data_IF_179768139514
#
_entry.id   IF_179768139514
#
_cell.length_a   1.000
_cell.length_b   1.000
_cell.length_c   1.000
_cell.angle_alpha   90.00
_cell.angle_beta   90.00
_cell.angle_gamma   90.00
#
_symmetry.space_group_name_H-M   'P 1'
#
loop_
_entity.id
_entity.type
_entity.pdbx_description
1 polymer ?
#
# COMPACT_ATOMS: atom_id res chain seq x y z
N UNK A 1 19.30 -7.78 2.37
CA UNK A 1 20.37 -7.40 1.40
C UNK A 1 19.49 -7.03 -0.46
N UNK A 2 19.17 -6.18 -0.36
CA UNK A 2 18.45 -6.09 -1.70
C UNK A 2 19.95 -5.99 -2.81
N UNK A 3 19.53 -7.03 -3.47
CA UNK A 3 20.44 -7.39 -4.91
C UNK A 3 20.02 -6.49 -6.25
N UNK A 4 21.15 -6.03 -6.52
CA UNK A 4 20.79 -4.67 -7.48
C UNK A 4 20.64 -5.62 -8.91
N UNK A 5 19.52 -5.53 -9.79
CA UNK A 5 19.56 -6.89 -11.00
C UNK A 5 19.62 -5.61 -12.14
N UNK A 6 19.33 -4.69 -12.04
CA UNK A 6 20.12 -3.30 -13.40
C UNK A 6 20.18 -1.85 -12.64
N UNK A 7 21.72 -1.71 -12.95
CA UNK A 7 21.87 -0.34 -12.85
C UNK A 7 21.08 0.69 -13.42
N UNK A 8 20.40 1.61 -12.83
CA UNK A 8 19.71 2.82 -13.52
C UNK A 8 19.91 3.19 -14.43
N UNK A 9 19.16 3.89 -15.48
CA UNK A 9 18.77 3.82 -16.92
C UNK A 9 19.87 3.15 -17.98
N UNK A 10 19.83 1.78 -17.50
CA UNK A 10 20.44 0.45 -18.43
C UNK A 10 19.13 0.45 -18.77
N UNK A 11 19.78 -0.58 -20.55
CA UNK A 11 18.57 -0.43 -21.34
C UNK A 11 18.27 -1.67 -20.48
N UNK A 12 16.72 -2.36 -20.73
CA UNK A 12 16.78 -3.83 -19.93
C UNK A 12 16.34 -4.39 -21.64
N UNK A 13 17.38 -5.68 -21.44
CA UNK A 13 17.34 -7.05 -22.63
C UNK A 13 15.87 -7.75 -22.34
N UNK A 14 15.65 -8.78 -23.32
CA UNK A 14 14.94 -9.98 -23.05
C UNK A 14 14.96 -11.09 -22.19
N UNK A 15 16.48 -10.90 -22.17
CA UNK A 15 17.04 -11.88 -21.03
C UNK A 15 16.66 -11.19 -18.99
N UNK A 16 16.45 -10.03 -19.30
CA UNK A 16 16.25 -8.97 -18.40
C UNK A 16 14.72 -9.65 -17.98
N UNK A 17 13.91 -9.44 -19.13
CA UNK A 17 12.41 -9.00 -18.46
C UNK A 17 12.34 -11.01 -17.76
N UNK A 18 13.15 -11.40 -18.10
CA UNK A 18 12.80 -12.94 -17.53
C UNK A 18 13.45 -13.06 -16.29
N UNK A 19 14.58 -12.87 -16.22
CA UNK A 19 15.36 -12.63 -14.43
C UNK A 19 14.41 -11.56 -14.32
N UNK A 20 13.70 -10.41 -13.93
CA UNK A 20 12.70 -9.78 -13.07
C UNK A 20 11.61 -10.15 -12.78
N UNK A 21 10.88 -11.19 -14.04
CA UNK A 21 10.15 -12.14 -13.58
C UNK A 21 10.18 -13.47 -12.53
N UNK A 22 11.45 -13.64 -13.14
CA UNK A 22 11.83 -15.22 -11.93
C UNK A 22 11.91 -14.56 -10.49
N UNK A 23 12.52 -13.20 -10.51
CA UNK A 23 12.10 -12.63 -9.27
C UNK A 23 11.26 -12.07 -8.64
N UNK A 24 10.10 -12.76 -9.43
CA UNK A 24 8.67 -12.08 -8.46
C UNK A 24 8.65 -10.75 -8.35
N UNK A 25 9.16 -10.22 -9.11
CA UNK A 25 8.85 -8.29 -9.02
C UNK A 25 7.28 -8.37 -9.61
N UNK A 26 6.75 -7.28 -8.59
CA UNK A 26 5.16 -7.06 -9.12
C UNK A 26 5.12 -5.74 -10.32
N UNK A 27 6.54 -5.31 -10.44
CA UNK A 27 6.22 -4.31 -11.30
C UNK A 27 7.90 -3.65 -11.41
N UNK A 28 8.47 -3.06 -12.75
CA UNK A 28 9.38 -2.37 -12.39
C UNK A 28 8.93 -0.88 -13.80
N UNK A 29 9.84 0.19 -13.24
CA UNK A 29 9.52 1.48 -13.96
C UNK A 29 10.53 1.51 -15.45
N UNK A 30 10.02 1.78 -16.15
CA UNK A 30 10.77 1.83 -17.90
C UNK A 30 10.59 3.38 -17.64
N UNK A 31 11.43 4.35 -17.92
CA UNK A 31 11.77 5.25 -18.41
C UNK A 31 11.31 5.14 -20.42
N UNK A 32 10.32 6.01 -21.12
CA UNK A 32 10.34 5.84 -22.39
C UNK A 32 11.29 7.61 -23.16
N UNK A 33 11.89 7.16 -24.41
CA UNK A 33 12.98 7.88 -24.71
C UNK A 33 12.56 9.72 -24.27
N UNK A 34 11.40 10.02 -24.60
CA UNK A 34 10.47 10.99 -24.66
C UNK A 34 10.23 12.04 -23.84
N UNK A 35 11.06 11.59 -22.14
CA UNK A 35 10.46 12.49 -21.37
C UNK A 35 12.09 12.40 -20.52
N UNK A 36 12.31 13.64 -20.52
CA UNK A 36 13.60 14.29 -19.69
C UNK A 36 13.39 13.99 -17.94
N UNK A 37 13.93 12.57 -17.38
CA UNK A 37 13.76 13.00 -15.71
C UNK A 37 14.61 13.69 -15.63
N UNK A 38 14.25 14.48 -14.02
CA UNK A 38 14.55 15.41 -13.37
C UNK A 38 15.82 14.20 -12.66
N UNK A 39 16.76 15.08 -12.06
CA UNK A 39 18.03 14.65 -11.11
C UNK A 39 17.00 14.18 -9.98
N UNK A 40 16.96 12.77 -9.39
CA UNK A 40 16.68 12.00 -8.09
C UNK A 40 17.69 12.70 -7.10
N UNK A 41 16.92 13.75 -5.84
CA UNK A 41 17.69 13.40 -4.73
C UNK A 41 17.93 12.31 -4.32
N UNK A 42 19.36 12.20 -3.05
CA UNK A 42 19.82 10.99 -2.34
C UNK A 42 18.26 10.82 -1.81
N UNK A 43 17.84 11.52 -0.64
CA UNK A 43 16.75 11.40 -0.48
C UNK A 43 15.52 10.30 -0.96
N UNK A 44 15.73 10.60 -2.53
CA UNK A 44 14.63 9.84 -3.08
C UNK A 44 15.19 8.59 -3.68
N UNK A 45 16.26 8.56 -3.95
CA UNK A 45 16.53 7.01 -4.02
C UNK A 45 16.53 6.53 -3.28
N UNK A 46 16.88 6.80 -1.50
CA UNK A 46 16.61 6.29 -0.41
C UNK A 46 15.41 5.47 -0.30
N UNK A 47 14.58 6.31 -0.61
CA UNK A 47 12.87 6.22 -0.19
C UNK A 47 12.67 5.05 -1.79
N UNK A 48 12.97 5.33 -2.70
CA UNK A 48 12.52 4.27 -3.34
C UNK A 48 12.97 2.40 -3.36
N UNK A 49 14.49 2.72 -2.86
CA UNK A 49 15.33 1.01 -2.42
C UNK A 49 14.10 1.02 -1.07
N UNK A 50 13.97 1.70 0.13
CA UNK A 50 12.96 1.13 1.03
C UNK A 50 11.66 0.84 0.38
N UNK A 51 11.04 1.69 -0.63
CA UNK A 51 9.87 0.83 -0.83
C UNK A 51 9.87 -0.50 -2.06
N UNK A 52 11.37 -0.61 -2.31
CA UNK A 52 11.17 -1.72 -2.91
C UNK A 52 11.81 -3.03 -2.47
N UNK A 53 12.31 -2.56 -0.81
CA UNK A 53 12.45 -3.90 -0.08
C UNK A 53 10.96 -4.43 0.34
N UNK A 54 10.63 -3.08 0.80
CA UNK A 54 9.72 -3.04 1.68
C UNK A 54 8.24 -4.01 0.84
N UNK A 55 7.91 -4.10 -0.10
CA UNK A 55 7.02 -3.82 -1.26
C UNK A 55 6.91 -5.88 -0.56
N UNK A 56 8.11 -6.43 -0.49
CA UNK A 56 7.86 -7.60 -0.48
C UNK A 56 7.13 -7.96 0.90
N UNK A 57 7.74 -7.25 1.62
CA UNK A 57 6.97 -7.14 3.21
C UNK A 57 5.42 -6.76 3.63
N UNK A 58 4.90 -6.11 2.53
CA UNK A 58 4.23 -5.60 2.32
C UNK A 58 3.06 -6.53 1.96
N UNK A 59 3.38 -6.85 0.85
CA UNK A 59 2.63 -7.96 0.04
C UNK A 59 2.45 -9.28 1.19
N UNK A 60 3.01 -9.78 1.83
CA UNK A 60 2.90 -10.72 2.72
C UNK A 60 1.67 -10.58 3.76
N UNK A 61 1.68 -9.16 4.30
CA UNK A 61 1.14 -8.89 5.51
C UNK A 61 -0.53 -8.41 4.78
N UNK A 62 -0.06 -8.05 3.66
CA UNK A 62 -1.57 -7.24 2.96
C UNK A 62 -2.72 -8.94 2.54
N UNK A 63 -1.83 -9.58 1.88
CA UNK A 63 -2.26 -11.13 1.16
C UNK A 63 -2.89 -11.67 2.54
N UNK A 64 -2.12 -11.52 3.66
CA UNK A 64 -2.54 -12.62 5.00
C UNK A 64 -3.00 -11.99 5.41
N UNK A 65 -3.71 -10.36 5.58
CA UNK A 65 -4.73 -10.38 5.83
C UNK A 65 -6.12 -10.38 5.49
N UNK A 66 -5.82 -10.53 4.39
CA UNK A 66 -6.87 -10.61 2.88
C UNK A 66 -7.89 -11.84 2.99
N UNK A 67 -6.54 -12.76 3.66
CA UNK A 67 -7.27 -14.53 3.48
C UNK A 67 -7.49 -14.62 4.46
N UNK A 68 -7.53 -13.54 5.74
CA UNK A 68 -8.03 -14.10 6.76
C UNK A 68 -7.31 -14.80 7.96
N UNK A 69 -6.19 -14.66 7.11
CA UNK A 69 -4.72 -15.53 8.17
C UNK A 69 -3.83 -14.65 8.55
N UNK A 70 -3.34 -15.07 10.02
CA UNK A 70 -2.81 -14.63 11.25
C UNK A 70 -1.20 -14.41 10.50
N UNK A 71 -1.18 -12.81 10.91
CA UNK A 71 0.33 -11.77 10.09
C UNK A 71 1.05 -11.75 11.59
N UNK A 72 1.94 -12.07 11.82
CA UNK A 72 3.03 -11.42 13.38
C UNK A 72 4.35 -10.40 12.99
N UNK A 73 4.07 -9.95 11.78
CA UNK A 73 5.14 -8.98 11.21
C UNK A 73 4.62 -8.09 11.03
N UNK A 74 3.01 -7.55 10.92
CA UNK A 74 2.85 -5.84 10.34
C UNK A 74 3.32 -4.68 11.73
N UNK A 75 3.27 -5.42 13.20
CA UNK A 75 3.32 -4.34 14.07
C UNK A 75 5.00 -3.99 13.57
N UNK A 76 6.15 -5.18 13.97
CA UNK A 76 7.77 -4.93 13.49
C UNK A 76 7.45 -4.03 12.16
N UNK A 77 6.55 -3.91 11.38
CA UNK A 77 6.82 -3.20 9.62
C UNK A 77 6.30 -1.79 10.63
N UNK A 78 5.21 -1.99 11.02
CA UNK A 78 5.20 -0.30 11.54
C UNK A 78 5.67 0.18 12.32
N UNK A 79 6.69 -0.28 13.46
CA UNK A 79 7.43 0.11 13.82
C UNK A 79 9.05 0.49 13.38
N UNK A 80 9.21 -0.27 12.22
CA UNK A 80 9.84 0.60 11.41
C UNK A 80 9.82 1.60 10.71
N UNK A 81 8.30 1.85 10.26
CA UNK A 81 7.92 3.41 9.65
C UNK A 81 7.79 4.21 10.21
N UNK A 82 7.65 3.98 11.90
CA UNK A 82 7.47 5.03 12.63
C UNK A 82 8.73 5.53 13.00
N UNK A 83 9.59 4.63 13.45
CA UNK A 83 11.18 4.81 13.65
C UNK A 83 11.87 5.82 12.23
N UNK A 84 11.73 5.12 10.91
CA UNK A 84 12.03 5.97 9.76
C UNK A 84 11.47 7.35 9.71
N UNK A 85 10.23 7.21 9.35
CA UNK A 85 9.67 8.49 8.73
C UNK A 85 8.63 9.34 9.68
N UNK A 86 8.48 8.91 11.38
CA UNK A 86 7.85 9.90 12.34
C UNK A 86 8.43 11.43 12.45
N UNK A 87 9.87 11.22 12.32
CA UNK A 87 10.71 12.49 12.48
C UNK A 87 11.38 13.47 11.43
N UNK A 88 10.38 12.68 10.24
CA UNK A 88 11.08 12.76 9.04
C UNK A 88 11.31 14.65 8.42
N UNK A 89 12.21 15.42 8.37
CA UNK A 89 12.22 17.09 8.15
C UNK A 89 12.33 17.25 6.59
N UNK A 90 12.51 16.44 5.84
CA UNK A 90 12.57 16.57 3.98
C UNK A 90 11.64 16.61 3.61
N UNK A 91 10.98 16.80 2.29
CA UNK A 91 10.06 16.17 1.50
C UNK A 91 10.33 14.84 0.90
N UNK A 92 9.37 13.73 0.79
CA UNK A 92 9.64 13.07 -0.10
C UNK A 92 8.06 12.74 -1.75
N UNK A 93 8.89 12.67 -2.48
CA UNK A 93 7.57 12.54 -3.64
C UNK A 93 7.36 11.18 -4.08
N UNK A 94 6.01 10.73 -3.34
CA UNK A 94 5.37 9.82 -3.78
C UNK A 94 4.72 9.41 -5.17
N UNK A 95 4.43 10.80 -5.89
CA UNK A 95 4.04 11.10 -7.00
C UNK A 95 4.74 9.74 -8.21
N UNK A 96 5.84 9.80 -8.19
CA UNK A 96 6.62 9.30 -8.98
C UNK A 96 6.78 7.76 -8.65
N UNK A 97 6.30 6.90 -8.03
CA UNK A 97 5.67 5.49 -7.76
C UNK A 97 4.75 4.86 -7.89
N UNK A 98 3.36 5.61 -8.21
CA UNK A 98 2.21 5.12 -8.43
C UNK A 98 1.88 4.77 -9.68
N UNK A 99 2.48 3.99 -10.65
CA UNK A 99 2.41 4.23 -11.79
C UNK A 99 1.62 2.68 -12.81
N UNK A 100 1.70 1.53 -11.88
CA UNK A 100 1.08 -0.09 -12.23
C UNK A 100 -0.13 -0.10 -11.39
N UNK A 101 -0.70 -0.26 -12.28
CA UNK A 101 -1.93 -1.26 -11.74
C UNK A 101 -2.10 -2.21 -10.87
N UNK A 102 -1.35 -2.96 -11.27
CA UNK A 102 -0.51 -4.38 -10.83
C UNK A 102 -0.02 -4.55 -9.22
N UNK A 103 0.46 -3.33 -8.87
CA UNK A 103 1.29 -3.15 -7.34
C UNK A 103 0.83 -1.60 -7.01
N UNK A 104 -0.21 -1.18 -6.98
CA UNK A 104 -1.34 -0.06 -7.05
C UNK A 104 -1.49 -0.01 -5.47
N UNK A 105 -2.12 -1.01 -5.13
CA UNK A 105 -2.97 -1.16 -3.28
C UNK A 105 -1.52 -1.89 -2.37
N UNK A 106 -0.45 -2.08 -2.73
CA UNK A 106 0.66 -2.48 -2.04
C UNK A 106 1.23 -0.70 -1.32
N UNK A 107 1.36 -0.17 -3.05
CA UNK A 107 2.10 1.33 -2.66
C UNK A 107 1.34 1.82 -2.35
N UNK A 108 0.21 1.89 -2.82
CA UNK A 108 -0.97 3.47 -2.11
C UNK A 108 -0.89 2.80 -0.62
N UNK A 109 -0.84 1.61 -0.20
CA UNK A 109 -0.56 1.30 1.56
C UNK A 109 0.14 1.74 2.41
N UNK A 110 1.41 1.84 1.71
CA UNK A 110 2.70 2.20 2.37
C UNK A 110 2.65 3.73 2.49
N UNK A 111 2.14 3.81 1.06
CA UNK A 111 2.43 5.71 0.83
C UNK A 111 1.68 6.28 2.58
N UNK A 112 0.60 5.65 2.33
CA UNK A 112 -0.85 5.98 3.29
C UNK A 112 -0.13 6.14 4.64
N UNK A 113 0.35 4.82 5.02
CA UNK A 113 0.65 4.08 6.47
C UNK A 113 2.41 5.08 6.70
N UNK A 114 3.20 5.74 5.86
CA UNK A 114 4.18 6.23 5.92
C UNK A 114 3.79 7.89 5.99
N UNK A 115 2.81 8.38 5.35
CA UNK A 115 1.99 9.85 5.60
C UNK A 115 1.44 9.87 7.11
N UNK A 116 0.60 9.00 7.48
CA UNK A 116 -0.18 8.64 8.68
C UNK A 116 1.17 8.57 9.91
N UNK A 117 2.21 8.13 9.56
CA UNK A 117 3.37 7.87 10.47
C UNK A 117 3.77 9.63 10.87
N UNK A 118 4.32 10.29 9.60
CA UNK A 118 4.48 11.54 9.37
C UNK A 118 3.37 12.11 10.51
N UNK A 119 2.48 12.34 10.11
CA UNK A 119 1.40 13.17 10.86
C UNK A 119 0.86 13.35 12.12
N UNK A 120 1.37 11.85 12.76
CA UNK A 120 0.35 11.40 13.79
C UNK A 120 1.60 11.42 15.24
N UNK A 121 2.85 11.49 14.31
CA UNK A 121 4.32 12.13 14.90
C UNK A 121 4.21 13.45 14.83
N UNK A 122 4.28 14.61 14.24
CA UNK A 122 3.57 15.80 14.09
C UNK A 122 3.32 16.36 15.01
N UNK A 123 1.30 15.83 14.80
CA UNK A 123 0.72 16.42 15.97
C UNK A 123 1.14 15.66 18.04
N UNK A 124 1.83 15.07 18.05
CA UNK A 124 2.51 14.92 19.27
C UNK A 124 1.45 13.67 20.04
N UNK A 125 1.08 12.75 18.54
CA UNK A 125 0.03 11.63 19.68
C UNK A 125 0.50 10.80 20.34
N UNK A 126 0.24 9.83 21.19
CA UNK A 126 1.04 8.86 21.84
C UNK A 126 0.98 8.10 20.76
N UNK A 127 2.23 7.08 21.37
CA UNK A 127 2.73 6.11 20.61
C UNK A 127 1.69 5.04 20.33
N UNK A 128 0.89 4.67 21.09
CA UNK A 128 -0.02 3.74 20.56
C UNK A 128 -1.36 4.02 19.78
N UNK A 129 -1.39 5.35 19.51
CA UNK A 129 -2.37 5.89 18.45
C UNK A 129 -1.64 6.03 17.62
N UNK A 130 -0.39 6.63 17.08
CA UNK A 130 0.16 6.48 16.05
C UNK A 130 0.84 5.25 15.53
N UNK A 131 0.78 3.89 16.18
CA UNK A 131 1.20 2.80 15.96
C UNK A 131 -0.59 2.30 15.55
N UNK A 132 -1.67 2.16 15.82
CA UNK A 132 -2.84 1.85 16.04
C UNK A 132 -3.46 2.94 14.37
N UNK A 133 -3.00 3.80 14.27
CA UNK A 133 -3.76 4.44 12.82
C UNK A 133 -2.54 3.98 11.96
N UNK A 134 -1.14 3.99 12.11
CA UNK A 134 -0.77 3.56 10.83
C UNK A 134 -0.97 2.17 10.45
N UNK A 135 -0.95 1.32 11.50
CA UNK A 135 -1.43 0.05 10.63
C UNK A 135 -2.93 0.10 10.55
N UNK A 136 -3.83 1.07 10.38
CA UNK A 136 -5.45 1.11 9.73
C UNK A 136 -4.62 1.94 8.62
N UNK A 137 -4.29 2.65 8.36
CA UNK A 137 -3.58 3.47 7.06
C UNK A 137 -2.98 2.46 5.90
N UNK A 138 -1.98 1.42 6.59
CA UNK A 138 -1.35 0.50 5.73
C UNK A 138 -2.70 -0.84 5.48
N UNK A 139 -3.90 -1.27 5.91
CA UNK A 139 -4.74 -1.65 5.57
C UNK A 139 -5.88 -1.53 5.22
N UNK A 140 -6.11 -0.22 4.98
CA UNK A 140 -7.49 0.42 4.57
C UNK A 140 -8.02 0.12 3.11
N UNK A 141 -7.28 -0.35 2.44
CA UNK A 141 -7.37 -0.50 0.90
C UNK A 141 -6.88 -1.97 0.58
N UNK A 142 -6.72 -2.87 1.33
CA UNK A 142 -7.17 -4.20 0.97
C UNK A 142 -8.14 -4.70 -0.09
N UNK A 143 -9.39 -4.25 0.23
CA UNK A 143 -10.46 -4.68 -0.28
C UNK A 143 -10.11 -4.35 -2.09
N UNK A 144 -8.95 -3.74 -2.09
CA UNK A 144 -8.85 -3.33 -3.39
C UNK A 144 -7.99 -4.84 -4.26
N UNK A 145 -7.33 -5.26 -3.36
CA UNK A 145 -6.78 -6.87 -3.83
C UNK A 145 -7.57 -8.29 -4.09
N UNK A 146 -9.12 -7.90 -3.91
CA UNK A 146 -10.11 -8.55 -4.24
C UNK A 146 -10.80 -8.54 -5.26
N UNK A 147 -10.27 -7.22 -5.56
CA UNK A 147 -10.95 -6.49 -6.78
C UNK A 147 -10.96 -7.59 -8.08
N UNK A 148 -11.55 -8.20 -8.62
CA UNK A 148 -10.94 -8.91 -10.26
C UNK A 148 -10.06 -8.14 -11.52
N UNK A 149 -9.65 -8.84 -11.74
CA UNK A 149 -8.03 -7.78 -12.98
C UNK A 149 -8.79 -6.92 -14.04
N UNK A 150 -9.95 -7.95 -14.55
CA UNK A 150 -11.09 -7.42 -15.72
C UNK A 150 -11.66 -6.01 -14.97
N UNK A 151 -12.14 -5.91 -13.57
CA UNK A 151 -12.53 -4.45 -13.05
C UNK A 151 -11.48 -3.30 -12.71
N UNK A 152 -10.41 -4.02 -11.99
CA UNK A 152 -9.12 -2.88 -11.99
C UNK A 152 -8.64 -2.22 -12.73
N UNK A 153 -8.55 -2.98 -14.11
CA UNK A 153 -8.27 -2.06 -15.26
C UNK A 153 -9.20 -1.20 -16.01
N UNK A 154 -9.80 -1.45 -15.59
CA UNK A 154 -11.14 -0.52 -16.07
C UNK A 154 -11.00 1.14 -15.71
N UNK A 155 -11.02 2.31 -17.09
CA UNK A 155 -11.24 3.62 -16.34
C UNK A 155 -12.52 3.77 -15.38
N UNK A 156 -12.55 4.43 -14.72
CA UNK A 156 -13.91 5.10 -13.85
C UNK A 156 -14.72 4.77 -14.57
N UNK A 157 -14.85 5.83 -15.70
CA UNK A 157 -16.07 6.10 -16.62
C UNK A 157 -16.59 4.90 -17.51
N UNK A 158 -15.73 4.04 -17.20
CA UNK A 158 -15.88 2.56 -18.10
C UNK A 158 -16.83 1.53 -16.99
N UNK A 159 -16.91 1.92 -15.83
CA UNK A 159 -17.13 0.93 -14.94
C UNK A 159 -18.84 1.05 -15.28
N UNK A 160 -19.42 -0.07 -15.23
CA UNK A 160 -20.88 -0.52 -15.06
C UNK A 160 -21.57 -0.65 -13.52
N UNK A 161 -22.79 -0.54 -13.29
CA UNK A 161 -23.40 -0.60 -11.76
C UNK A 161 -22.72 -2.25 -11.34
N UNK A 162 -22.89 -3.09 -12.01
CA UNK A 162 -22.53 -4.40 -11.38
C UNK A 162 -21.17 -4.26 -11.24
N UNK A 163 -20.19 -3.88 -11.81
CA UNK A 163 -18.65 -3.72 -11.40
C UNK A 163 -18.54 -2.95 -10.23
N UNK A 164 -19.45 -1.90 -9.78
CA UNK A 164 -19.55 -0.58 -8.79
C UNK A 164 -20.04 -1.80 -7.44
N UNK A 165 -21.24 -2.61 -7.62
CA UNK A 165 -21.37 -3.50 -6.83
C UNK A 165 -20.40 -4.64 -6.41
N UNK A 166 -19.55 -5.17 -7.49
CA UNK A 166 -18.76 -5.62 -7.26
C UNK A 166 -17.57 -5.09 -6.39
N UNK A 167 -17.22 -4.30 -6.60
CA UNK A 167 -16.18 -3.29 -5.70
C UNK A 167 -16.38 -2.89 -4.41
N UNK A 168 -17.71 -2.70 -4.30
CA UNK A 168 -18.51 -2.32 -2.47
C UNK A 168 -18.23 -3.58 -2.06
N UNK A 169 -18.87 -5.11 -2.36
CA UNK A 169 -18.77 -5.93 -1.57
C UNK A 169 -17.02 -6.82 -1.86
N UNK A 170 -15.94 -6.28 -2.17
CA UNK A 170 -14.76 -6.58 -2.27
C UNK A 170 -14.32 -5.64 -0.50
N UNK A 171 -14.92 -4.64 -0.41
CA UNK A 171 -14.45 -3.81 0.64
C UNK A 171 -15.50 -4.24 1.70
N UNK A 172 -16.27 -4.55 1.63
CA UNK A 172 -17.26 -5.39 2.75
C UNK A 172 -16.77 -6.43 3.29
N UNK A 173 -16.27 -7.11 2.58
CA UNK A 173 -15.88 -8.65 2.74
C UNK A 173 -14.73 -8.25 3.46
N UNK A 174 -13.60 -7.38 2.94
CA UNK A 174 -12.39 -7.09 3.93
C UNK A 174 -12.53 -6.45 5.33
N UNK A 175 -13.84 -5.48 5.27
CA UNK A 175 -14.16 -5.02 6.83
C UNK A 175 -14.90 -6.30 7.79
N UNK A 176 -15.49 -6.57 6.92
CA UNK A 176 -16.04 -8.34 7.95
C UNK A 176 -15.07 -8.99 8.56
N UNK A 177 -13.93 -9.34 7.47
CA UNK A 177 -12.79 -9.88 7.34
C UNK A 177 -12.23 -9.71 9.24
N UNK A 178 -12.14 -7.77 9.20
CA UNK A 178 -11.27 -7.41 10.26
C UNK A 178 -12.07 -7.11 11.41
N UNK A 179 -13.47 -6.96 11.58
CA UNK A 179 -14.08 -7.04 12.57
C UNK A 179 -13.91 -8.61 13.11
N UNK A 180 -13.85 -9.66 12.42
CA UNK A 180 -14.08 -11.20 12.90
C UNK A 180 -12.54 -11.51 13.31
N UNK A 181 -11.62 -10.62 13.18
CA UNK A 181 -9.77 -11.03 13.28
C UNK A 181 -9.73 -10.45 14.61
N UNK A 182 -9.23 -11.62 15.13
CA UNK A 182 -8.74 -11.06 16.57
C UNK A 182 -7.67 -10.58 17.37
N UNK A 183 -6.63 -10.34 16.20
CA UNK A 183 -5.22 -10.24 16.42
C UNK A 183 -5.11 -8.51 16.46
N UNK A 184 -6.30 -7.97 15.82
CA UNK A 184 -6.61 -6.57 15.49
C UNK A 184 -6.87 -6.01 16.95
N UNK A 185 -6.52 -4.45 17.49
CA UNK A 185 -7.13 -3.67 18.40
C UNK A 185 -8.28 -2.91 18.32
N UNK A 186 -9.03 -3.07 18.95
CA UNK A 186 -10.52 -2.41 18.45
C UNK A 186 -10.27 -1.30 18.54
N UNK A 187 -9.37 -0.30 18.27
CA UNK A 187 -9.16 0.94 18.22
C UNK A 187 -8.66 0.54 16.47
N UNK A 188 -7.94 -0.34 16.24
CA UNK A 188 -7.63 -0.41 14.55
C UNK A 188 -9.07 -0.69 13.77
N UNK A 189 -9.95 -1.42 14.42
CA UNK A 189 -11.10 -1.82 13.72
C UNK A 189 -11.50 -0.35 13.74
N UNK A 190 -11.91 0.11 14.62
CA UNK A 190 -12.72 1.29 14.42
C UNK A 190 -12.40 2.43 13.62
N UNK A 191 -10.73 2.32 13.79
CA UNK A 191 -10.25 3.58 12.49
C UNK A 191 -10.66 3.08 11.31
N UNK A 192 -10.52 1.72 10.38
CA UNK A 192 -10.60 1.34 9.55
C UNK A 192 -12.03 1.70 9.20
N UNK A 193 -13.46 1.25 10.28
CA UNK A 193 -14.73 1.27 9.92
C UNK A 193 -15.14 2.91 9.50
N UNK A 194 -14.26 3.99 10.69
CA UNK A 194 -14.55 5.03 9.75
C UNK A 194 -13.89 5.54 8.40
N UNK A 195 -13.16 4.84 8.49
CA UNK A 195 -12.31 5.20 6.90
C UNK A 195 -13.28 4.49 5.92
N UNK A 196 -13.89 3.33 6.08
CA UNK A 196 -14.02 3.00 5.01
C UNK A 196 -15.55 4.06 5.23
N UNK A 197 -16.80 3.93 5.71
CA UNK A 197 -17.52 4.33 5.81
C UNK A 197 -17.15 5.87 4.88
N UNK A 198 -16.02 6.28 5.02
CA UNK A 198 -15.46 8.06 4.40
C UNK A 198 -15.69 7.75 2.94
N UNK A 199 -14.76 6.43 2.66
CA UNK A 199 -14.16 6.43 1.42
C UNK A 199 -15.29 5.65 0.57
N UNK A 200 -16.30 5.05 1.09
CA UNK A 200 -17.03 3.96 0.29
C UNK A 200 -18.62 4.42 1.42
N UNK A 201 -19.36 5.13 1.02
CA UNK A 201 -20.62 5.79 1.62
C UNK A 201 -21.99 4.80 1.76
N UNK A 202 -21.77 4.08 0.31
CA UNK A 202 -23.06 3.26 0.09
C UNK A 202 -22.64 2.17 0.77
N UNK A 203 -21.56 1.50 1.48
CA UNK A 203 -21.44 0.61 2.53
C UNK A 203 -22.48 0.73 3.76
N UNK A 204 -23.13 -0.06 3.82
CA UNK A 204 -23.96 0.01 4.97
C UNK A 204 -23.17 -0.36 6.33
N UNK A 205 -23.40 0.89 7.17
CA UNK A 205 -23.00 0.89 8.71
C UNK A 205 -23.26 -0.30 9.24
N UNK A 206 -22.12 -1.44 9.69
CA UNK A 206 -22.83 -2.13 10.56
C UNK A 206 -23.08 -1.27 11.66
N UNK A 207 -23.89 -0.77 12.24
CA UNK A 207 -24.51 -0.45 13.32
C UNK A 207 -24.79 -1.47 14.29
N UNK A 208 -24.29 -1.71 15.49
CA UNK A 208 -24.28 -2.38 16.59
C UNK A 208 -23.40 -3.62 16.85
#
# INVERSE_FOLDING_TARGET
NGVMLYERNSKITSQGIISVNNFGLIGIYILEPAEPVPPMSEDDIEFERFQAMSIFEIKEILDAYSEGKKENNMYQFINQLLKKYGSLHHKINFIQNIRSNDDYVYKHSLNTAILCALISSRLGLEFKTQLDLTAAALLHDIGGLQIPNNIRRKKTIDLTMEDEKKITMCYQNSYDAFKANLDLSPDIKRILSAGLMLLHPDIPSATE
#
